data_IF_073215111390
#
_entry.id   IF_073215111390
#
_cell.length_a   1.000
_cell.length_b   1.000
_cell.length_c   1.000
_cell.angle_alpha   90.00
_cell.angle_beta   90.00
_cell.angle_gamma   90.00
#
_symmetry.space_group_name_H-M   'P 1'
#
loop_
_entity.id
_entity.type
_entity.pdbx_description
1 polymer ?
#
# COMPACT_ATOMS: atom_id res chain seq x y z
N UNK A 1 5.46 -21.58 -4.90
CA UNK A 1 4.66 -20.39 -4.57
C UNK A 1 4.77 -20.30 -3.11
N UNK A 2 5.70 -20.01 -2.54
CA UNK A 2 5.87 -19.94 -1.02
C UNK A 2 5.40 -18.29 -0.68
N UNK A 3 4.44 -18.84 0.43
CA UNK A 3 3.44 -18.29 1.12
C UNK A 3 3.97 -17.45 1.90
N UNK A 4 3.76 -15.72 1.73
CA UNK A 4 4.49 -14.76 2.78
C UNK A 4 4.19 -14.81 3.89
N UNK A 5 5.36 -15.15 4.80
CA UNK A 5 4.83 -15.23 6.64
C UNK A 5 4.31 -14.17 6.57
N UNK A 6 3.00 -14.19 7.70
CA UNK A 6 3.13 -12.30 8.59
C UNK A 6 4.35 -11.73 9.09
N UNK A 7 5.53 -12.03 9.70
CA UNK A 7 6.46 -11.84 9.63
C UNK A 7 7.30 -10.97 8.59
N UNK A 8 7.26 -11.53 7.48
CA UNK A 8 7.75 -10.98 6.32
C UNK A 8 6.95 -9.64 6.31
N UNK A 9 5.92 -9.85 6.01
CA UNK A 9 4.61 -8.38 5.66
C UNK A 9 5.34 -7.40 6.56
N UNK A 10 4.63 -7.70 8.08
CA UNK A 10 5.26 -6.87 9.12
C UNK A 10 6.61 -5.67 9.09
N UNK A 11 7.96 -7.02 8.42
CA UNK A 11 9.13 -6.25 8.48
C UNK A 11 8.95 -5.43 7.44
N UNK A 12 8.55 -5.63 6.13
CA UNK A 12 8.94 -4.97 4.92
C UNK A 12 7.55 -3.49 5.72
N UNK A 13 6.04 -3.82 6.04
CA UNK A 13 5.47 -2.65 6.48
C UNK A 13 6.13 -1.43 7.52
N UNK A 14 6.72 -1.85 8.26
CA UNK A 14 7.24 -1.06 9.45
C UNK A 14 8.83 -0.90 9.12
N UNK A 15 9.67 -1.25 8.51
CA UNK A 15 10.62 -0.60 7.97
C UNK A 15 10.21 0.46 6.74
N UNK A 16 9.48 0.23 5.83
CA UNK A 16 8.67 1.43 4.91
C UNK A 16 8.42 2.82 5.74
N UNK A 17 7.69 2.17 6.42
CA UNK A 17 7.15 3.14 7.11
C UNK A 17 7.83 3.67 8.19
N UNK A 18 8.59 3.48 8.94
CA UNK A 18 9.64 4.37 9.91
C UNK A 18 11.22 4.86 9.21
N UNK A 19 11.00 4.77 7.33
CA UNK A 19 12.23 5.04 7.11
C UNK A 19 11.90 6.24 6.93
N UNK A 20 13.10 7.27 7.54
CA UNK A 20 13.73 8.11 7.49
C UNK A 20 13.38 9.39 6.56
N UNK A 21 13.55 8.56 5.13
CA UNK A 21 13.36 9.89 3.95
C UNK A 21 11.35 9.77 3.85
N UNK A 22 10.52 9.23 4.60
CA UNK A 22 9.09 9.12 4.56
C UNK A 22 8.75 10.50 5.80
N UNK A 23 7.60 9.38 5.86
CA UNK A 23 6.58 10.16 7.10
C UNK A 23 6.66 10.60 8.24
N UNK A 24 8.07 10.17 8.43
CA UNK A 24 8.55 10.71 9.89
C UNK A 24 9.03 12.22 9.62
N UNK A 25 9.07 12.67 8.28
CA UNK A 25 9.53 14.24 7.81
C UNK A 25 7.61 14.79 7.85
N UNK A 26 6.83 14.24 7.68
CA UNK A 26 5.73 15.10 7.73
C UNK A 26 4.99 14.88 8.82
N UNK A 27 5.69 14.47 10.36
CA UNK A 27 4.99 14.30 11.38
C UNK A 27 4.38 13.26 11.84
N UNK A 28 4.29 12.28 11.01
CA UNK A 28 3.83 10.68 12.05
C UNK A 28 4.64 9.22 12.06
N UNK A 29 4.18 9.18 13.32
CA UNK A 29 4.79 8.21 13.89
C UNK A 29 4.09 6.66 13.54
N UNK A 30 5.04 5.17 13.68
CA UNK A 30 3.99 4.25 13.57
C UNK A 30 4.54 3.28 14.47
N UNK A 31 3.95 2.58 15.01
CA UNK A 31 3.94 1.22 15.80
C UNK A 31 3.07 0.40 15.55
N UNK A 32 4.04 -1.23 15.70
CA UNK A 32 2.99 -2.41 15.19
C UNK A 32 2.32 -2.79 16.41
N UNK A 33 1.07 -2.41 16.77
CA UNK A 33 0.21 -2.79 17.40
C UNK A 33 -1.29 -3.91 17.18
N UNK A 34 -1.07 -5.53 18.04
CA UNK A 34 -2.04 -5.94 17.63
C UNK A 34 -3.41 -5.85 17.60
N UNK A 35 -3.66 -4.75 18.79
CA UNK A 35 -4.41 -4.40 19.11
C UNK A 35 -5.64 -2.70 18.63
N UNK A 36 -4.60 -2.91 17.91
CA UNK A 36 -4.93 -1.60 16.66
C UNK A 36 -5.71 -1.76 15.82
N UNK A 37 -7.26 -0.83 15.38
CA UNK A 37 -8.14 -0.94 14.81
C UNK A 37 -7.81 -0.55 13.69
N UNK A 38 -7.00 -0.37 13.04
CA UNK A 38 -6.35 0.04 11.98
C UNK A 38 -5.64 -1.27 11.38
N UNK A 39 -5.66 -2.17 10.17
CA UNK A 39 -5.14 -3.12 9.81
C UNK A 39 -4.27 -3.03 8.27
N UNK A 40 -3.64 -3.85 8.15
CA UNK A 40 -2.63 -4.04 6.48
C UNK A 40 -2.92 -5.34 6.54
N UNK A 41 -3.58 -5.60 5.44
CA UNK A 41 -3.78 -7.29 5.41
C UNK A 41 -2.93 -7.68 3.60
N UNK A 42 -2.46 -8.63 3.97
CA UNK A 42 -2.23 -8.86 2.23
C UNK A 42 -3.34 -10.12 2.28
N UNK A 43 -4.10 -10.26 0.77
CA UNK A 43 -4.71 -11.18 0.66
C UNK A 43 -5.26 -11.12 -1.19
N UNK A 44 -5.52 -12.63 -1.05
CA UNK A 44 -5.88 -13.11 -2.84
C UNK A 44 -6.56 -12.04 -3.33
N UNK A 45 -6.71 -12.51 -4.80
CA UNK A 45 -7.77 -11.17 -5.43
C UNK A 45 -9.09 -11.51 -5.02
N UNK A 46 -9.63 -12.52 -4.93
CA UNK A 46 -10.84 -13.30 -4.71
C UNK A 46 -11.06 -12.31 -3.18
N UNK A 47 -10.53 -12.39 -2.54
CA UNK A 47 -10.74 -11.78 -0.83
C UNK A 47 -10.56 -10.09 -1.18
N UNK A 48 -9.87 -9.44 -2.09
CA UNK A 48 -9.55 -8.27 -2.21
C UNK A 48 -10.62 -7.63 -2.49
N UNK A 49 -11.33 -7.98 -3.50
CA UNK A 49 -12.97 -7.85 -4.21
C UNK A 49 -13.72 -7.83 -3.18
N UNK A 50 -13.80 -8.50 -1.74
CA UNK A 50 -15.09 -8.92 -0.81
C UNK A 50 -14.38 -7.88 0.03
N UNK A 51 -13.32 -7.81 0.50
CA UNK A 51 -12.80 -6.74 1.40
C UNK A 51 -12.81 -5.48 0.80
N UNK A 52 -12.63 -4.55 -0.05
CA UNK A 52 -12.60 -3.92 -0.49
C UNK A 52 -14.00 -3.36 -1.13
N UNK A 53 -15.25 -3.73 -1.11
CA UNK A 53 -16.98 -3.53 -1.76
C UNK A 53 -17.05 -2.32 -0.22
N UNK A 54 -17.86 -1.93 -0.72
CA UNK A 54 -17.94 -1.18 -2.38
C UNK A 54 -17.09 -1.25 -3.77
N UNK A 55 -15.81 -0.61 -3.30
CA UNK A 55 -15.03 -0.20 -3.92
C UNK A 55 -14.43 -1.58 -5.31
N UNK A 56 -14.57 -1.16 -6.48
CA UNK A 56 -14.70 -2.04 -7.78
C UNK A 56 -12.67 -2.12 -7.91
N UNK A 57 -11.84 -2.92 -7.20
CA UNK A 57 -10.42 -3.27 -7.55
C UNK A 57 -10.44 -3.86 -9.08
N UNK A 58 -11.40 -4.36 -9.30
CA UNK A 58 -11.50 -5.47 -10.60
C UNK A 58 -10.11 -6.60 -10.62
N UNK A 59 -9.75 -7.03 -9.33
CA UNK A 59 -9.31 -8.05 -9.01
C UNK A 59 -7.62 -7.74 -8.85
N UNK A 60 -7.20 -6.72 -9.76
CA UNK A 60 -6.21 -6.16 -9.81
C UNK A 60 -5.17 -5.07 -9.09
N UNK A 61 -6.27 -4.08 -8.23
CA UNK A 61 -5.70 -3.12 -7.03
C UNK A 61 -5.75 -3.92 -5.44
N UNK A 62 -5.14 -3.02 -5.23
CA UNK A 62 -5.21 -2.92 -3.32
C UNK A 62 -6.25 -1.86 -3.08
N UNK A 63 -6.51 -1.75 -2.07
CA UNK A 63 -7.89 -0.63 -1.68
C UNK A 63 -7.47 -0.18 0.07
N UNK A 64 -7.73 0.93 0.34
CA UNK A 64 -8.10 1.43 1.56
C UNK A 64 -9.72 1.20 2.26
N UNK A 65 -10.36 0.75 2.53
CA UNK A 65 -11.32 0.39 3.03
C UNK A 65 -11.82 0.83 4.51
N UNK A 66 -12.69 2.12 4.95
CA UNK A 66 -12.05 1.91 6.79
C UNK A 66 -10.58 2.27 6.85
N UNK A 67 -10.98 1.27 8.10
CA UNK A 67 -9.62 0.85 9.29
C UNK A 67 -8.83 0.17 8.33
N UNK A 68 -9.29 -0.31 7.33
CA UNK A 68 -8.08 -1.67 6.51
C UNK A 68 -7.37 -1.22 5.49
N UNK A 69 -6.12 -1.32 5.24
CA UNK A 69 -5.18 -1.27 4.32
C UNK A 69 -5.53 -2.54 3.31
N UNK A 70 -5.72 -2.79 2.37
CA UNK A 70 -5.85 -4.55 1.57
C UNK A 70 -4.84 -4.47 0.37
N UNK A 71 -4.08 -4.88 0.85
CA UNK A 71 -2.95 -5.64 -0.35
C UNK A 71 -3.32 -6.70 -1.17
N UNK A 72 -3.21 -6.22 -3.00
CA UNK A 72 -3.22 -7.39 -2.99
C UNK A 72 -1.64 -8.55 -3.66
N UNK A 73 -2.15 -9.78 -3.30
CA UNK A 73 -1.51 -10.82 -2.99
C UNK A 73 -0.67 -11.04 -4.54
N UNK A 74 -1.32 -11.00 -5.93
CA UNK A 74 -0.79 -10.95 -6.96
C UNK A 74 0.38 -9.63 -7.27
N UNK A 75 -0.11 -8.22 -6.77
CA UNK A 75 0.66 -7.33 -7.15
C UNK A 75 2.09 -7.65 -6.25
N UNK A 76 1.88 -7.86 -4.74
CA UNK A 76 2.93 -8.34 -4.09
C UNK A 76 4.00 -9.45 -4.26
N UNK A 77 3.67 -10.40 -4.97
CA UNK A 77 4.02 -11.40 -5.48
C UNK A 77 5.01 -10.91 -7.13
N UNK A 78 4.65 -10.24 -7.50
CA UNK A 78 4.82 -9.30 -9.24
C UNK A 78 4.66 -8.09 -9.49
N UNK A 79 5.69 -7.43 -9.50
CA UNK A 79 5.35 -5.78 -9.73
C UNK A 79 4.59 -5.82 -11.10
N UNK A 80 4.06 -5.13 -11.29
CA UNK A 80 3.66 -4.79 -12.62
C UNK A 80 4.46 -3.99 -13.91
N UNK A 81 4.55 -4.05 -14.96
CA UNK A 81 5.23 -3.73 -15.98
C UNK A 81 5.72 -2.65 -15.90
N UNK A 82 6.89 -2.01 -16.12
CA UNK A 82 7.11 -0.60 -15.47
C UNK A 82 7.63 -0.02 -13.68
N UNK A 83 7.69 -1.57 -13.34
CA UNK A 83 8.48 -1.02 -11.93
C UNK A 83 9.87 -1.99 -12.10
N UNK A 84 10.89 -1.29 -11.31
CA UNK A 84 11.86 -1.66 -11.37
C UNK A 84 12.11 -2.84 -11.06
N UNK A 85 11.72 -3.34 -9.71
CA UNK A 85 11.67 -4.95 -9.02
C UNK A 85 10.68 -4.92 -8.02
N UNK A 86 10.00 -6.05 -7.29
CA UNK A 86 9.10 -6.31 -6.97
C UNK A 86 9.04 -5.94 -5.21
N UNK A 87 10.70 -5.50 -4.49
CA UNK A 87 10.65 -4.90 -3.59
C UNK A 87 10.25 -3.61 -3.61
N UNK A 88 10.94 -2.74 -4.45
CA UNK A 88 10.33 -1.44 -4.99
C UNK A 88 8.59 -0.91 -4.75
N UNK A 89 7.89 -2.19 -5.32
CA UNK A 89 6.67 -1.80 -5.64
C UNK A 89 6.20 -2.46 -4.20
N UNK A 90 6.65 -3.24 -3.53
CA UNK A 90 5.86 -3.53 -2.23
C UNK A 90 5.77 -2.28 -1.48
N UNK A 91 7.15 -1.59 -1.50
CA UNK A 91 7.41 -0.22 -0.64
C UNK A 91 6.11 1.07 -0.82
N UNK A 92 5.95 0.83 -2.27
CA UNK A 92 5.52 1.50 -2.79
C UNK A 92 3.50 1.64 -2.25
N UNK A 93 3.11 -0.54 -2.21
CA UNK A 93 1.60 -0.60 -1.99
C UNK A 93 1.23 -0.34 -0.45
N UNK A 94 2.57 -0.76 0.30
CA UNK A 94 2.45 0.09 1.73
C UNK A 94 2.20 1.22 1.70
N UNK A 95 3.32 2.20 1.33
CA UNK A 95 3.04 3.62 1.00
C UNK A 95 1.52 4.05 0.83
N UNK A 96 1.16 3.84 -0.39
CA UNK A 96 -0.05 4.36 -0.49
C UNK A 96 -1.33 3.67 -0.20
N UNK A 97 -1.22 2.52 0.61
CA UNK A 97 -2.24 2.23 0.88
C UNK A 97 -2.41 3.06 2.18
N UNK A 98 -1.57 2.98 2.93
CA UNK A 98 -1.26 3.81 4.22
C UNK A 98 -1.54 5.47 4.07
N UNK A 99 -1.07 5.99 2.98
CA UNK A 99 -1.45 7.45 2.90
C UNK A 99 -2.89 7.16 2.94
N UNK A 100 -3.18 6.80 2.30
CA UNK A 100 -4.89 6.87 1.84
C UNK A 100 -5.49 6.90 3.61
N UNK A 101 -4.96 5.93 4.26
CA UNK A 101 -5.85 6.05 5.67
C UNK A 101 -5.12 7.12 6.49
N UNK A 102 -4.19 7.70 6.22
CA UNK A 102 -4.01 8.71 7.01
C UNK A 102 -4.31 9.92 5.64
N UNK A 103 -5.29 9.97 4.91
CA UNK A 103 -6.12 10.92 4.38
C UNK A 103 -5.75 11.93 3.42
N UNK A 104 -4.43 11.05 3.10
CA UNK A 104 -3.44 11.75 2.27
C UNK A 104 -4.05 10.58 0.45
N UNK A 105 -5.02 11.76 0.01
CA UNK A 105 -5.93 11.25 -1.40
C UNK A 105 -4.40 11.65 -2.22
N UNK A 106 -4.89 11.13 -3.22
CA UNK A 106 -4.31 11.24 -4.84
C UNK A 106 -4.67 12.90 -5.25
N UNK A 107 -3.91 14.00 -5.65
CA UNK A 107 -3.80 14.95 -5.72
C UNK A 107 -5.12 15.14 -6.87
N UNK A 108 -5.88 15.86 -6.58
CA UNK A 108 -6.84 16.12 -7.68
C UNK A 108 -6.30 16.48 -8.97
N UNK A 109 -5.64 17.00 -8.93
CA UNK A 109 -4.83 17.83 -10.12
C UNK A 109 -4.47 16.69 -10.67
N UNK A 110 -4.27 15.31 -11.88
CA UNK A 110 -3.67 14.79 -12.34
C UNK A 110 -3.13 15.87 -13.22
N UNK A 111 -1.71 15.74 -13.36
CA UNK A 111 -0.67 16.83 -14.08
C UNK A 111 -1.59 17.55 -15.03
N UNK A 112 -1.75 18.86 -15.07
CA UNK A 112 -2.19 19.38 -15.86
C UNK A 112 -1.45 19.38 -17.40
N UNK A 113 -0.45 18.81 -17.51
CA UNK A 113 0.04 19.02 -18.60
C UNK A 113 0.66 17.46 -19.01
N UNK A 114 0.61 16.91 -20.11
CA UNK A 114 1.56 15.60 -20.23
C UNK A 114 2.96 16.06 -20.31
N UNK A 115 4.05 15.52 -19.66
CA UNK A 115 5.22 15.46 -20.25
C UNK A 115 6.08 16.37 -19.41
N UNK A 116 5.57 17.00 -18.56
CA UNK A 116 6.33 17.99 -17.39
C UNK A 116 6.61 17.72 -16.10
N UNK A 117 6.82 17.00 -15.77
CA UNK A 117 7.43 16.64 -14.10
C UNK A 117 7.94 17.68 -13.66
N UNK A 118 7.72 18.42 -12.53
CA UNK A 118 8.13 19.57 -11.80
C UNK A 118 9.92 19.11 -11.52
N UNK A 119 10.13 19.81 -11.98
CA UNK A 119 11.71 19.59 -11.70
C UNK A 119 11.87 20.32 -10.55
#
# INVERSE_FOLDING_TARGET
MDDVSTDELSLITMSTLTDPRGWAQAGFTFDADPDSANRLVLAEPDVVDELCAPIETGRTLSCQNGPVVVLNADGWRTAPEGWPDVETYRQFLVNHGVGHLLSQFHPSNRCPVPANPRR
#
